data_IF_787745501061
#
_entry.id   IF_787745501061
#
_cell.length_a   1.000
_cell.length_b   1.000
_cell.length_c   1.000
_cell.angle_alpha   90.00
_cell.angle_beta   90.00
_cell.angle_gamma   90.00
#
_symmetry.space_group_name_H-M   'P 1'
#
loop_
_entity.id
_entity.type
_entity.pdbx_description
1 polymer ?
#
# COMPACT_ATOMS: atom_id res chain seq x y z
N UNK A 1 -0.67 18.78 7.50
CA UNK A 1 -1.65 18.07 7.93
C UNK A 1 -0.50 16.86 8.23
N UNK A 2 -1.38 15.30 9.43
CA UNK A 2 -0.27 14.58 8.95
C UNK A 2 -2.03 13.33 9.25
N UNK A 3 -2.17 12.95 7.78
CA UNK A 3 -2.30 11.91 7.43
C UNK A 3 -1.98 10.04 7.36
N UNK A 4 -3.35 8.84 7.48
CA UNK A 4 -2.60 7.92 6.92
C UNK A 4 -3.34 7.01 5.94
N UNK A 5 -2.71 7.23 4.65
CA UNK A 5 -2.68 7.03 3.44
C UNK A 5 -3.91 7.83 2.62
N UNK A 6 -3.59 8.84 2.19
CA UNK A 6 -4.28 9.63 1.48
C UNK A 6 -4.00 9.31 0.28
N UNK A 7 -4.89 9.09 -0.61
CA UNK A 7 -4.85 8.49 -2.37
C UNK A 7 -4.27 9.40 -3.27
N UNK A 8 -2.91 8.92 -3.43
CA UNK A 8 -2.03 9.77 -4.80
C UNK A 8 -2.87 10.84 -5.58
N UNK A 9 -3.93 9.84 -5.98
CA UNK A 9 -4.89 10.76 -7.04
C UNK A 9 -5.73 11.80 -6.71
N UNK A 10 -5.98 11.85 -5.57
CA UNK A 10 -6.36 13.42 -4.35
C UNK A 10 -5.79 14.11 -3.85
N UNK A 11 -4.37 13.86 -3.49
CA UNK A 11 -3.45 14.21 -2.96
C UNK A 11 -3.15 15.81 -3.07
N UNK A 12 -2.98 15.92 -4.59
CA UNK A 12 -2.42 17.08 -4.79
C UNK A 12 -3.67 18.34 -5.01
N UNK A 13 -5.15 17.75 -5.28
CA UNK A 13 -6.02 18.51 -5.46
C UNK A 13 -6.35 18.73 -3.49
N UNK A 14 -6.56 18.12 -2.40
CA UNK A 14 -6.58 18.24 -1.76
C UNK A 14 -5.88 19.31 -0.99
N UNK A 15 -4.69 19.25 -1.44
CA UNK A 15 -3.70 20.21 -0.75
C UNK A 15 -3.72 21.73 -1.35
N UNK A 16 -4.03 21.77 -2.29
CA UNK A 16 -4.43 22.59 -3.50
C UNK A 16 -5.81 23.77 -2.69
N UNK A 17 -6.95 22.73 -2.67
CA UNK A 17 -8.22 23.06 -2.10
C UNK A 17 -7.86 23.70 -0.90
N UNK A 18 -7.86 22.96 0.25
CA UNK A 18 -7.41 23.42 2.01
C UNK A 18 -6.03 23.97 2.25
N UNK A 19 -5.37 24.67 1.28
CA UNK A 19 -4.01 25.08 0.78
C UNK A 19 -2.73 24.69 2.07
N UNK A 20 -3.10 23.19 2.13
CA UNK A 20 -2.24 23.02 2.85
C UNK A 20 -0.72 22.88 2.63
N UNK A 21 0.41 23.12 3.66
CA UNK A 21 1.27 23.76 2.63
C UNK A 21 2.36 22.31 2.54
N UNK A 22 1.96 21.53 3.45
CA UNK A 22 2.61 20.01 3.65
C UNK A 22 1.61 18.64 4.27
N UNK A 23 1.92 17.64 3.59
CA UNK A 23 0.83 16.69 3.98
C UNK A 23 2.26 15.62 5.01
N UNK A 24 2.21 15.09 5.96
CA UNK A 24 3.07 14.23 6.69
C UNK A 24 1.99 13.01 6.40
N UNK A 25 2.49 11.86 6.31
CA UNK A 25 1.54 10.69 6.16
C UNK A 25 2.55 9.19 7.01
N UNK A 26 1.92 8.51 7.78
CA UNK A 26 2.69 7.74 8.45
C UNK A 26 1.84 6.53 8.52
N UNK A 27 2.52 5.34 8.31
CA UNK A 27 2.13 4.00 8.13
C UNK A 27 2.58 2.97 9.36
N UNK A 28 1.50 2.25 10.46
CA UNK A 28 1.78 1.79 11.49
C UNK A 28 0.55 0.62 11.60
N UNK A 29 1.01 -0.80 12.09
CA UNK A 29 -0.28 -1.54 12.50
C UNK A 29 -0.07 -1.86 14.21
N UNK A 30 -1.03 -2.31 14.80
CA UNK A 30 -0.86 -2.37 16.56
C UNK A 30 0.08 -3.40 16.41
N UNK A 31 0.43 -4.78 15.58
CA UNK A 31 1.18 -5.60 15.42
C UNK A 31 2.31 -5.43 15.05
N UNK A 32 2.58 -4.04 14.35
CA UNK A 32 3.72 -3.89 14.00
C UNK A 32 5.12 -2.89 14.88
N UNK A 33 6.39 -3.90 15.22
CA UNK A 33 7.10 -3.50 15.88
C UNK A 33 7.71 -1.78 15.76
N UNK A 34 7.80 -1.77 14.65
CA UNK A 34 7.93 -0.37 13.78
C UNK A 34 7.22 0.31 13.41
N UNK A 35 6.81 1.62 13.01
CA UNK A 35 6.17 2.55 12.16
C UNK A 35 7.04 3.33 10.96
N UNK A 36 6.71 3.61 10.12
CA UNK A 36 7.19 4.71 8.84
C UNK A 36 6.43 5.72 8.89
N UNK A 37 7.18 6.89 8.15
CA UNK A 37 6.50 7.94 8.26
C UNK A 37 6.99 8.83 6.65
N UNK A 38 6.73 9.18 6.08
CA UNK A 38 7.21 10.35 4.89
C UNK A 38 6.45 11.85 5.32
N UNK A 39 7.61 12.46 5.97
CA UNK A 39 7.57 14.01 6.18
C UNK A 39 7.67 14.74 4.93
N UNK A 40 8.29 14.32 4.29
CA UNK A 40 8.98 14.90 3.00
C UNK A 40 7.67 15.64 2.32
N UNK A 41 6.47 14.69 2.52
CA UNK A 41 5.41 14.93 1.50
C UNK A 41 5.25 14.66 -0.05
N UNK A 42 6.52 13.74 -0.23
CA UNK A 42 6.16 12.98 -1.22
C UNK A 42 4.92 12.36 -1.65
N UNK A 43 4.24 12.96 -2.83
CA UNK A 43 2.61 11.95 -3.29
C UNK A 43 2.76 10.88 -2.93
N UNK A 44 1.72 9.89 -2.57
CA UNK A 44 1.27 8.60 -2.21
C UNK A 44 2.35 7.83 -1.38
N UNK A 45 3.54 8.42 -1.14
CA UNK A 45 4.39 7.42 0.03
C UNK A 45 3.90 8.04 1.40
N UNK A 46 4.01 6.54 1.54
CA UNK A 46 3.80 6.22 3.39
C UNK A 46 4.86 6.08 4.23
N UNK A 47 5.64 6.24 4.13
CA UNK A 47 6.99 5.92 4.91
C UNK A 47 8.20 6.61 3.59
N UNK A 48 9.10 6.31 4.55
CA UNK A 48 10.60 6.71 4.08
C UNK A 48 11.86 5.81 4.90
N UNK A 49 12.76 5.03 4.58
CA UNK A 49 13.98 4.64 4.76
C UNK A 49 14.69 4.84 3.94
N UNK A 50 16.18 5.42 4.63
CA UNK A 50 17.17 5.76 4.38
C UNK A 50 18.24 4.67 3.46
N UNK A 51 18.35 5.09 2.48
CA UNK A 51 19.18 4.11 1.61
C UNK A 51 20.90 4.88 1.59
N UNK A 52 20.69 5.73 2.42
CA UNK A 52 22.24 5.94 2.47
C UNK A 52 22.97 6.16 4.15
N UNK A 53 21.95 5.60 5.02
CA UNK A 53 21.90 5.39 6.40
C UNK A 53 21.36 4.58 6.81
N UNK A 54 21.35 3.47 6.28
CA UNK A 54 20.52 2.15 6.39
C UNK A 54 20.43 1.81 8.11
N UNK A 55 21.66 2.45 8.33
CA UNK A 55 21.70 1.74 10.54
C UNK A 55 20.71 2.71 11.07
N UNK A 56 20.60 3.90 10.88
CA UNK A 56 19.40 4.97 11.59
C UNK A 56 18.03 4.54 11.64
N UNK A 57 17.82 3.65 11.06
CA UNK A 57 16.62 3.18 11.18
C UNK A 57 16.24 1.62 10.38
N UNK A 58 16.78 0.57 10.93
CA UNK A 58 16.78 -0.53 9.88
C UNK A 58 15.86 -1.40 10.03
N UNK A 59 14.62 -0.52 9.26
CA UNK A 59 13.74 -1.53 8.57
C UNK A 59 14.08 -2.51 7.64
N UNK A 60 13.38 -3.92 7.56
CA UNK A 60 13.59 -4.55 6.24
C UNK A 60 12.45 -4.92 5.86
N UNK A 61 11.90 -5.13 4.68
CA UNK A 61 10.64 -5.72 4.39
C UNK A 61 10.89 -7.19 4.00
N UNK A 62 9.97 -8.10 5.00
CA UNK A 62 10.97 -9.81 4.43
C UNK A 62 9.30 -10.18 4.02
N UNK A 63 9.39 -11.63 3.11
CA UNK A 63 7.88 -11.68 2.10
C UNK A 63 7.26 -13.13 3.70
N UNK A 64 6.19 -13.32 2.95
CA UNK A 64 5.07 -13.63 3.88
C UNK A 64 4.53 -14.77 2.94
N UNK A 65 4.23 -15.92 3.35
CA UNK A 65 3.10 -17.22 2.94
C UNK A 65 2.58 -16.12 2.78
N UNK A 66 0.90 -15.76 1.57
CA UNK A 66 -0.12 -14.62 1.66
C UNK A 66 -1.28 -15.58 1.93
N UNK A 67 -1.38 -17.11 2.40
CA UNK A 67 -2.58 -18.00 2.92
C UNK A 67 -2.14 -18.37 4.26
N UNK A 68 -0.51 -18.78 4.38
CA UNK A 68 -0.69 -19.47 5.92
C UNK A 68 -0.16 -17.96 6.93
N UNK A 69 -0.07 -16.79 6.11
CA UNK A 69 0.50 -15.36 7.09
C UNK A 69 2.11 -15.80 7.63
N UNK A 70 2.38 -16.86 7.38
CA UNK A 70 4.13 -17.28 7.95
C UNK A 70 5.03 -16.73 7.49
N UNK A 71 6.34 -16.43 8.30
CA UNK A 71 7.40 -16.01 7.17
C UNK A 71 7.88 -16.73 6.28
N UNK A 72 8.35 -16.63 4.84
CA UNK A 72 9.04 -17.02 4.39
C UNK A 72 10.36 -16.90 4.63
N UNK A 73 11.03 -18.46 4.38
CA UNK A 73 12.90 -18.33 4.74
C UNK A 73 13.38 -19.46 3.62
N UNK A 74 14.28 -18.96 3.56
CA UNK A 74 15.32 -19.62 2.41
C UNK A 74 16.16 -20.69 3.38
N UNK A 75 16.99 -21.19 2.52
CA UNK A 75 17.29 -22.77 3.10
C UNK A 75 18.24 -22.44 4.16
N UNK A 76 18.89 -21.41 4.43
CA UNK A 76 19.63 -21.36 5.51
C UNK A 76 18.70 -20.50 7.13
N UNK A 77 17.58 -21.04 6.79
CA UNK A 77 16.36 -20.61 7.95
C UNK A 77 16.44 -18.78 8.12
N UNK A 78 16.79 -17.93 7.12
CA UNK A 78 16.98 -16.75 7.05
C UNK A 78 15.65 -16.27 6.43
N UNK A 79 15.10 -15.22 6.86
CA UNK A 79 13.58 -14.63 6.08
C UNK A 79 13.69 -13.82 4.87
N UNK A 80 13.29 -14.15 3.62
CA UNK A 80 13.60 -13.63 2.28
C UNK A 80 13.06 -12.11 2.00
N UNK A 81 13.82 -11.43 2.03
CA UNK A 81 13.09 -10.31 1.50
C UNK A 81 12.78 -9.73 1.04
N UNK A 82 11.43 -8.62 0.77
CA UNK A 82 10.73 -8.49 -0.47
C UNK A 82 11.97 -7.81 -1.91
N UNK A 83 11.16 -7.70 -3.01
CA UNK A 83 11.71 -6.90 -3.97
C UNK A 83 11.25 -6.37 -4.57
N UNK A 84 11.44 -5.17 -5.25
CA UNK A 84 10.96 -3.93 -6.11
C UNK A 84 9.54 -4.72 -6.45
N UNK A 85 8.33 -4.61 -6.65
CA UNK A 85 7.02 -5.12 -7.08
C UNK A 85 6.38 -5.90 -5.72
N UNK A 86 6.74 -6.21 -4.87
CA UNK A 86 5.91 -6.95 -3.89
C UNK A 86 4.85 -6.01 -2.92
N UNK A 87 4.00 -6.42 -2.50
CA UNK A 87 3.10 -5.89 -1.39
C UNK A 87 3.00 -4.37 -1.14
N UNK A 88 4.21 -4.23 -0.46
CA UNK A 88 4.96 -3.02 -0.33
C UNK A 88 6.12 -2.86 -1.60
N UNK A 89 6.23 -1.66 -1.92
CA UNK A 89 6.59 -1.18 -2.84
C UNK A 89 7.72 -0.05 -2.27
N UNK A 90 9.11 -0.48 -2.09
CA UNK A 90 9.94 0.42 -1.98
C UNK A 90 10.56 1.16 -3.22
N UNK A 91 10.89 2.77 -3.61
CA UNK A 91 11.31 3.21 -4.55
C UNK A 91 13.05 3.26 -4.50
N UNK A 92 13.83 3.58 -5.43
CA UNK A 92 15.48 3.43 -5.28
C UNK A 92 15.51 4.87 -4.26
N UNK A 93 14.73 5.92 -3.70
CA UNK A 93 14.90 7.09 -3.40
C UNK A 93 15.15 6.40 -1.91
N UNK A 94 13.87 4.82 -1.69
CA UNK A 94 13.59 4.53 0.28
C UNK A 94 12.85 4.97 0.26
N UNK A 95 11.73 5.62 -0.70
CA UNK A 95 10.43 6.05 -0.56
C UNK A 95 9.22 4.81 -0.50
N UNK A 96 8.44 4.47 0.92
CA UNK A 96 7.82 3.16 0.84
C UNK A 96 6.14 3.86 0.15
N UNK A 97 5.97 2.68 -0.57
CA UNK A 97 4.42 3.00 -1.12
C UNK A 97 3.88 1.70 -0.43
N UNK A 98 2.20 1.83 0.06
CA UNK A 98 1.41 1.13 0.24
C UNK A 98 0.51 0.67 -1.07
N UNK A 99 0.86 -0.60 -1.51
CA UNK A 99 0.04 -1.13 -2.68
C UNK A 99 -1.78 -1.28 -2.46
N UNK A 100 -1.74 -2.36 -1.41
CA UNK A 100 -3.23 -2.84 -1.51
C UNK A 100 -3.01 -4.24 -0.28
N UNK A 101 -3.99 -4.41 0.67
CA UNK A 101 -4.15 -5.06 1.16
C UNK A 101 -4.42 -6.94 0.96
N UNK A 102 -3.72 -7.89 2.09
CA UNK A 102 -4.58 -9.23 1.43
C UNK A 102 -6.11 -8.96 1.62
N UNK A 103 -6.52 -9.10 0.32
CA UNK A 103 -8.46 -9.21 0.95
C UNK A 103 -9.20 -8.11 -0.17
N UNK A 104 -8.18 -7.26 -0.07
CA UNK A 104 -8.68 -6.02 -0.58
C UNK A 104 -8.15 -5.88 -2.52
N UNK A 105 -7.96 -6.85 -2.91
CA UNK A 105 -7.35 -7.47 -4.52
C UNK A 105 -8.03 -8.92 -4.38
N UNK A 106 -9.45 -8.74 -5.54
CA UNK A 106 -10.12 -9.93 -6.17
C UNK A 106 -10.28 -10.33 -7.22
N UNK A 107 -9.83 -12.15 -7.66
CA UNK A 107 -9.71 -12.33 -8.87
C UNK A 107 -11.52 -12.40 -9.83
N UNK A 108 -11.16 -11.77 -11.23
CA UNK A 108 -12.31 -11.63 -11.89
C UNK A 108 -12.24 -12.39 -13.35
N UNK A 109 -12.58 -13.24 -13.46
CA UNK A 109 -12.53 -14.08 -15.01
C UNK A 109 -10.52 -13.89 -15.16
N UNK A 110 -9.83 -14.27 -14.59
CA UNK A 110 -8.35 -14.76 -14.53
C UNK A 110 -7.88 -13.44 -14.13
N UNK A 111 -8.28 -12.40 -14.00
CA UNK A 111 -7.60 -11.18 -14.28
C UNK A 111 -7.71 -10.90 -12.38
N UNK A 112 -6.70 -9.84 -11.58
CA UNK A 112 -6.62 -9.50 -10.52
C UNK A 112 -7.11 -8.17 -10.35
N UNK A 113 -8.05 -7.75 -9.58
CA UNK A 113 -8.94 -6.68 -9.53
C UNK A 113 -8.11 -5.62 -8.39
N UNK A 114 -7.84 -5.32 -8.62
CA UNK A 114 -7.46 -4.49 -7.06
C UNK A 114 -8.83 -3.25 -6.91
N UNK A 115 -9.05 -3.38 -5.38
CA UNK A 115 -10.25 -2.44 -5.29
C UNK A 115 -10.34 -1.17 -5.35
N UNK A 116 -8.70 -0.62 -4.51
CA UNK A 116 -8.05 0.52 -4.05
C UNK A 116 -7.94 1.29 -5.86
N UNK A 117 -7.71 0.42 -6.74
CA UNK A 117 -7.15 1.14 -8.52
C UNK A 117 -8.90 1.90 -8.64
N UNK A 118 -9.86 0.95 -8.94
CA UNK A 118 -11.30 0.71 -8.87
C UNK A 118 -11.57 2.34 -8.24
N UNK A 119 -11.93 2.43 -6.68
CA UNK A 119 -11.93 3.25 -6.18
C UNK A 119 -11.52 4.86 -6.73
N UNK A 120 -10.17 4.73 -6.71
CA UNK A 120 -9.18 6.26 -7.11
C UNK A 120 -10.31 6.17 -8.51
N UNK A 121 -10.27 5.73 -9.61
CA UNK A 121 -10.49 6.27 -10.77
C UNK A 121 -12.34 6.47 -10.77
N UNK A 122 -12.87 5.58 -9.88
CA UNK A 122 -14.34 6.31 -9.78
C UNK A 122 -14.88 7.52 -8.79
N UNK A 123 -13.73 7.65 -7.66
CA UNK A 123 -13.34 8.79 -6.95
C UNK A 123 -13.03 10.20 -8.32
N UNK A 124 -12.49 9.84 -8.99
CA UNK A 124 -11.76 10.88 -9.97
C UNK A 124 -13.25 11.39 -10.90
N UNK A 125 -13.74 10.26 -11.89
CA UNK A 125 -14.91 10.84 -12.57
C UNK A 125 -15.95 11.14 -11.26
N UNK A 126 -16.00 11.05 -10.34
CA UNK A 126 -16.94 12.06 -9.36
C UNK A 126 -16.96 12.34 -8.66
N UNK A 127 -15.79 13.12 -9.21
CA UNK A 127 -15.47 14.86 -9.00
C UNK A 127 -14.44 15.15 -7.67
N UNK A 128 -14.00 13.74 -7.16
CA UNK A 128 -13.14 13.67 -5.75
C UNK A 128 -14.23 13.39 -4.69
N UNK A 129 -15.20 12.66 -4.96
CA UNK A 129 -16.45 12.06 -4.05
C UNK A 129 -15.03 10.39 -3.41
N UNK A 130 -16.14 10.63 -1.81
CA UNK A 130 -15.63 9.56 -1.36
C UNK A 130 -16.15 8.39 -2.08
N UNK A 131 -15.29 6.81 -2.27
CA UNK A 131 -15.83 5.60 -2.78
C UNK A 131 -15.16 4.98 -1.81
N UNK A 132 -15.76 3.42 -1.80
CA UNK A 132 -15.65 2.46 -1.54
C UNK A 132 -16.11 1.49 -2.14
N UNK A 133 -15.25 0.38 -2.87
CA UNK A 133 -15.55 -0.74 -3.68
C UNK A 133 -15.09 -1.98 -2.78
N UNK A 134 -15.96 -3.06 -3.21
CA UNK A 134 -16.17 -4.42 -2.46
C UNK A 134 -16.51 -5.65 -3.62
N UNK A 135 -15.54 -6.79 -3.29
CA UNK A 135 -15.94 -7.62 -4.22
C UNK A 135 -17.59 -8.19 -3.65
N UNK A 136 -18.64 -8.69 -4.52
CA UNK A 136 -19.45 -9.14 -4.54
C UNK A 136 -19.86 -10.88 -5.13
N UNK A 137 -20.24 -11.43 -4.88
CA UNK A 137 -20.57 -12.95 -5.09
C UNK A 137 -21.65 -12.28 -6.59
N UNK A 138 -21.73 -12.87 -7.71
CA UNK A 138 -22.61 -12.88 -8.72
C UNK A 138 -23.30 -14.08 -9.13
N UNK A 139 -23.94 -14.51 -9.21
CA UNK A 139 -24.72 -15.31 -9.66
C UNK A 139 -24.38 -15.94 -10.95
N UNK A 140 -24.45 -17.40 -10.87
CA UNK A 140 -23.74 -18.13 -12.20
C UNK A 140 -22.24 -17.27 -12.39
N UNK A 141 -22.02 -16.38 -11.83
CA UNK A 141 -20.10 -15.93 -12.36
C UNK A 141 -19.14 -16.98 -11.27
N UNK A 142 -18.58 -17.10 -12.45
CA UNK A 142 -17.16 -17.88 -11.92
C UNK A 142 -16.29 -17.42 -11.21
N UNK A 143 -16.67 -17.33 -9.56
CA UNK A 143 -15.39 -17.01 -8.47
C UNK A 143 -14.58 -17.80 -8.69
N UNK A 144 -13.23 -17.28 -9.62
CA UNK A 144 -11.88 -18.51 -9.15
C UNK A 144 -11.67 -18.20 -7.50
N UNK A 145 -11.50 -19.32 -6.87
CA UNK A 145 -11.42 -19.00 -5.56
C UNK A 145 -9.96 -18.18 -5.60
N UNK A 146 -9.52 -17.31 -4.84
CA UNK A 146 -8.35 -16.28 -5.19
C UNK A 146 -7.08 -17.87 -4.13
N UNK A 147 -5.85 -17.47 -4.34
CA UNK A 147 -4.68 -18.30 -2.90
C UNK A 147 -5.78 -18.46 -2.02
#
# INVERSE_FOLDING_TARGET
AVGNGLRPTIWEDFTRRFRIQQIGEFYGATECNCSVANLDGKVGACGFNSRLLPNVYPIRLVKVNEDTMELLRDSAGLCVPCRPGDVLVMDDLGYLYFKDRSGDTFRWRGENVSTTEVEGTLSHILNQTDVAVYGVEVPGGEVDPGP
#
